data_IF_247306343050
#
_entry.id   IF_247306343050
#
_cell.length_a   1.000
_cell.length_b   1.000
_cell.length_c   1.000
_cell.angle_alpha   90.00
_cell.angle_beta   90.00
_cell.angle_gamma   90.00
#
_symmetry.space_group_name_H-M   'P 1'
#
loop_
_entity.id
_entity.type
_entity.pdbx_description
1 polymer ?
#
# COMPACT_ATOMS: atom_id res chain seq x y z
N UNK A 1 -0.66 -1.81 -11.67
CA UNK A 1 -1.69 -1.20 -11.56
C UNK A 1 -1.92 -0.71 -13.20
N UNK A 2 -3.04 0.34 -13.44
CA UNK A 2 -3.06 1.32 -14.36
C UNK A 2 -2.68 2.99 -13.67
N UNK A 3 -1.27 2.82 -13.33
CA UNK A 3 -0.42 3.80 -12.92
C UNK A 3 -1.08 5.38 -13.59
N UNK A 4 -1.57 5.62 -14.74
CA UNK A 4 -1.83 6.97 -15.03
C UNK A 4 -3.40 7.19 -14.88
N UNK A 5 -4.21 6.50 -13.95
CA UNK A 5 -5.65 6.55 -12.98
C UNK A 5 -5.37 7.25 -11.53
N UNK A 6 -3.86 7.03 -11.24
CA UNK A 6 -3.45 7.06 -9.61
C UNK A 6 -3.03 8.61 -10.17
N UNK A 7 -2.53 9.28 -11.12
CA UNK A 7 -1.96 10.46 -11.06
C UNK A 7 -2.94 11.42 -11.53
N UNK A 8 -3.84 10.92 -12.42
CA UNK A 8 -4.92 11.63 -12.57
C UNK A 8 -6.16 11.85 -11.20
N UNK A 9 -6.31 11.32 -10.36
CA UNK A 9 -6.99 11.34 -9.18
C UNK A 9 -6.13 12.21 -7.88
N UNK A 10 -4.97 11.65 -8.04
CA UNK A 10 -4.31 12.83 -7.19
C UNK A 10 -4.23 14.21 -7.72
N UNK A 11 -4.35 14.78 -9.01
CA UNK A 11 -4.18 15.79 -9.53
C UNK A 11 -5.48 16.34 -9.23
N UNK A 12 -6.01 15.97 -9.42
CA UNK A 12 -8.36 16.15 -9.31
C UNK A 12 -8.49 16.39 -7.84
N UNK A 13 -7.22 15.62 -6.96
CA UNK A 13 -7.63 16.01 -5.25
C UNK A 13 -6.81 17.35 -4.93
N UNK A 14 -6.16 18.03 -6.15
CA UNK A 14 -5.29 19.11 -5.79
C UNK A 14 -3.88 19.02 -5.41
N UNK A 15 -3.77 18.12 -5.48
CA UNK A 15 -1.98 17.67 -5.34
C UNK A 15 -0.81 18.03 -6.54
N UNK A 16 0.29 19.27 -6.46
CA UNK A 16 1.05 19.45 -7.26
C UNK A 16 1.85 17.96 -7.83
N UNK A 17 2.77 18.16 -8.67
CA UNK A 17 3.39 16.94 -8.77
C UNK A 17 4.95 16.83 -7.90
N UNK A 18 5.17 18.47 -7.34
CA UNK A 18 5.70 18.14 -6.01
C UNK A 18 4.66 17.15 -4.92
N UNK A 19 4.04 17.67 -4.38
CA UNK A 19 3.50 16.43 -3.58
C UNK A 19 3.32 15.67 -3.52
N UNK A 20 3.05 14.78 -4.78
CA UNK A 20 2.84 13.31 -5.31
C UNK A 20 4.19 12.84 -4.71
N UNK A 21 5.44 13.87 -5.75
CA UNK A 21 6.49 13.11 -5.61
C UNK A 21 7.12 12.51 -3.91
N UNK A 22 6.77 13.86 -3.26
CA UNK A 22 7.00 13.92 -1.51
C UNK A 22 6.02 12.46 -0.63
N UNK A 23 4.73 12.60 -1.02
CA UNK A 23 3.93 11.51 -0.57
C UNK A 23 4.04 9.88 -0.94
N UNK A 24 4.38 9.81 -2.27
CA UNK A 24 4.95 8.60 -2.98
C UNK A 24 6.14 8.16 -1.62
N UNK A 25 7.21 9.32 -2.20
CA UNK A 25 8.29 8.90 -1.45
C UNK A 25 8.35 8.55 0.07
N UNK A 26 7.33 9.47 0.61
CA UNK A 26 7.51 8.83 2.29
C UNK A 26 6.46 7.44 2.67
N UNK A 27 5.80 7.33 1.18
CA UNK A 27 4.78 5.75 1.62
C UNK A 27 5.66 4.44 1.08
N UNK A 28 6.65 4.73 0.07
CA UNK A 28 7.98 3.68 -0.37
C UNK A 28 8.60 3.54 0.87
N UNK A 29 9.47 4.95 1.07
CA UNK A 29 10.22 3.97 2.42
C UNK A 29 9.28 3.83 4.21
N UNK A 30 7.48 3.96 3.93
CA UNK A 30 7.21 3.13 5.21
C UNK A 30 6.80 1.64 4.61
N UNK A 31 6.95 1.55 3.37
CA UNK A 31 6.75 0.16 2.47
C UNK A 31 8.14 -0.66 2.75
N UNK A 32 8.90 -0.18 2.66
CA UNK A 32 10.70 -0.74 2.99
C UNK A 32 11.10 -1.27 3.67
N UNK A 33 10.43 -0.45 4.99
CA UNK A 33 10.95 -0.98 6.62
C UNK A 33 9.45 -1.74 7.21
N UNK A 34 8.77 -2.25 6.07
CA UNK A 34 7.59 -2.81 6.74
C UNK A 34 7.82 -4.43 6.73
N UNK A 35 7.93 -4.74 8.68
CA UNK A 35 8.15 -6.17 9.16
C UNK A 35 7.19 -6.91 9.06
N UNK A 36 7.14 -7.79 8.86
CA UNK A 36 6.19 -9.20 9.11
C UNK A 36 6.54 -9.50 10.80
N UNK A 37 5.91 -8.53 11.66
CA UNK A 37 5.23 -9.00 13.05
C UNK A 37 5.08 -10.54 13.02
N UNK A 38 5.01 -11.30 14.01
CA UNK A 38 4.69 -12.52 14.48
C UNK A 38 3.45 -12.40 15.86
N UNK A 39 3.51 -10.90 16.26
CA UNK A 39 2.65 -10.22 17.03
C UNK A 39 1.52 -10.00 16.39
N UNK A 40 0.42 -10.49 16.57
CA UNK A 40 -0.75 -10.00 16.36
C UNK A 40 -1.14 -8.23 16.06
N UNK A 41 -1.20 -8.27 17.10
CA UNK A 41 -1.44 -7.19 18.17
C UNK A 41 -0.62 -5.48 16.74
N UNK A 42 0.90 -5.61 17.12
CA UNK A 42 1.85 -4.98 16.05
C UNK A 42 1.56 -4.88 14.18
N UNK A 43 1.44 -6.64 13.90
CA UNK A 43 0.69 -6.71 12.72
C UNK A 43 -0.34 -5.97 11.77
N UNK A 44 -1.28 -5.76 12.98
CA UNK A 44 -2.73 -5.54 12.83
C UNK A 44 -2.47 -3.87 12.52
N UNK A 45 -1.52 -3.07 13.61
CA UNK A 45 -1.30 -1.73 13.33
C UNK A 45 -0.46 -1.58 12.12
N UNK A 46 0.10 -2.28 11.55
CA UNK A 46 0.85 -2.50 10.14
C UNK A 46 0.37 -2.49 9.28
N UNK A 47 -0.58 -2.56 9.29
CA UNK A 47 -2.03 -3.29 8.60
C UNK A 47 -2.76 -2.03 8.33
N UNK A 48 -3.33 -1.26 9.44
CA UNK A 48 -3.83 -0.17 9.52
C UNK A 48 -3.29 1.31 8.79
N UNK A 49 -1.91 1.18 9.52
CA UNK A 49 -1.19 2.12 8.67
C UNK A 49 -1.16 2.09 7.10
N UNK A 50 -0.96 0.82 6.61
CA UNK A 50 -1.02 0.70 5.34
C UNK A 50 -2.20 1.32 4.39
N UNK A 51 -3.47 0.39 4.79
CA UNK A 51 -4.67 1.20 4.88
C UNK A 51 -5.17 2.62 4.65
N UNK A 52 -3.78 3.90 5.57
CA UNK A 52 -4.08 4.79 5.50
C UNK A 52 -2.95 5.39 4.19
N UNK A 53 -1.98 4.59 3.93
CA UNK A 53 -1.21 5.17 3.07
C UNK A 53 -1.95 4.82 1.19
N UNK A 54 -2.46 3.96 1.29
CA UNK A 54 -3.31 3.56 0.27
C UNK A 54 -4.27 4.60 0.04
N UNK A 55 -5.33 4.85 1.07
CA UNK A 55 -6.40 5.71 1.25
C UNK A 55 -5.69 7.29 0.80
N UNK A 56 -4.33 8.17 0.94
CA UNK A 56 -3.86 9.15 1.00
C UNK A 56 -3.30 8.88 -0.46
N UNK A 57 -3.05 7.71 -1.11
CA UNK A 57 -2.50 8.22 -2.48
C UNK A 57 -3.89 7.75 -3.75
N UNK A 58 -5.04 7.45 -3.06
CA UNK A 58 -6.46 7.04 -3.77
C UNK A 58 -6.41 6.06 -4.48
N UNK A 59 -5.52 4.56 -3.58
CA UNK A 59 -5.34 3.55 -4.48
C UNK A 59 -6.29 2.29 -3.81
N UNK A 60 -7.96 2.98 -3.93
CA UNK A 60 -8.81 1.83 -4.02
C UNK A 60 -8.86 0.35 -3.94
N UNK A 61 -7.96 0.52 -4.91
CA UNK A 61 -8.36 -1.85 -5.24
C UNK A 61 -7.14 -2.12 -4.52
N UNK A 62 -6.06 -1.07 -4.21
CA UNK A 62 -5.25 -2.28 -3.80
C UNK A 62 -5.27 -1.98 -2.21
N UNK A 63 -6.05 -1.06 -1.73
CA UNK A 63 -6.75 -0.59 -0.07
C UNK A 63 -7.24 -2.11 -0.21
N UNK A 64 -8.42 -3.01 -0.86
CA UNK A 64 -9.91 -3.26 -1.17
C UNK A 64 -8.68 -4.96 -1.28
N UNK A 65 -7.92 -5.03 -1.88
CA UNK A 65 -6.52 -6.19 -1.73
C UNK A 65 -6.37 -6.77 -0.67
N UNK A 66 -5.78 -5.60 0.06
CA UNK A 66 -5.57 -5.58 1.84
C UNK A 66 -6.28 -6.04 2.56
N UNK A 67 -7.49 -5.61 2.34
CA UNK A 67 -8.73 -5.49 3.55
C UNK A 67 -9.20 -7.34 3.30
N UNK A 68 -9.04 -7.58 1.97
CA UNK A 68 -9.46 -9.62 1.43
C UNK A 68 -8.04 -10.08 2.49
N UNK A 69 -7.22 -9.65 2.30
CA UNK A 69 -5.95 -10.26 2.93
C UNK A 69 -5.90 -10.33 4.33
N UNK A 70 -6.13 -9.57 5.10
CA UNK A 70 -6.97 -9.37 6.70
C UNK A 70 -8.00 -9.93 6.79
N UNK A 71 -8.96 -9.79 5.88
CA UNK A 71 -9.80 -11.01 6.14
C UNK A 71 -9.99 -11.81 6.11
N UNK A 72 -8.88 -12.90 5.35
CA UNK A 72 -8.62 -14.39 5.89
C UNK A 72 -7.98 -14.64 6.65
N UNK A 73 -6.63 -13.93 7.52
CA UNK A 73 -6.30 -13.56 8.58
C UNK A 73 -6.98 -14.40 9.72
N UNK A 74 -8.20 -13.22 9.49
CA UNK A 74 -9.39 -13.56 10.87
C UNK A 74 -10.40 -14.67 10.76
N UNK A 75 -10.77 -15.21 9.77
CA UNK A 75 -11.34 -16.44 9.37
C UNK A 75 -10.98 -17.65 9.35
N UNK A 76 -9.05 -17.75 9.08
CA UNK A 76 -8.53 -19.02 8.46
C UNK A 76 -8.09 -19.42 9.85
N UNK A 77 -7.34 -21.12 10.34
CA UNK A 77 -6.84 -21.16 11.09
C UNK A 77 -5.50 -21.61 10.50
N UNK A 78 -5.44 -21.19 8.76
CA UNK A 78 -4.32 -21.78 8.10
C UNK A 78 -2.98 -20.47 8.35
N UNK A 79 -1.94 -21.16 8.91
CA UNK A 79 -0.54 -20.64 8.50
C UNK A 79 0.05 -20.01 6.83
N UNK A 80 -0.16 -19.10 6.39
CA UNK A 80 0.27 -18.53 6.18
C UNK A 80 0.39 -16.88 5.56
N UNK A 81 0.20 -16.25 6.58
CA UNK A 81 -0.30 -14.62 5.08
C UNK A 81 0.85 -13.94 4.95
N UNK A 82 2.20 -14.29 5.29
CA UNK A 82 3.36 -13.73 4.68
C UNK A 82 3.53 -13.47 3.66
N UNK A 83 2.99 -14.97 2.75
CA UNK A 83 3.05 -14.87 1.50
C UNK A 83 2.69 -13.61 0.47
N UNK A 84 1.85 -13.18 0.67
CA UNK A 84 0.70 -12.79 0.32
C UNK A 84 0.50 -11.51 0.55
N UNK A 85 1.17 -11.08 1.34
CA UNK A 85 1.05 -9.75 2.04
C UNK A 85 2.65 -9.29 1.71
N UNK A 86 3.24 -10.19 1.68
CA UNK A 86 4.58 -10.05 0.99
C UNK A 86 4.71 -9.71 -0.52
N UNK A 87 4.40 -10.45 -1.22
CA UNK A 87 3.45 -10.32 -2.84
C UNK A 87 3.17 -9.10 -2.62
N UNK A 88 1.82 -8.44 -2.65
CA UNK A 88 1.19 -6.98 -2.27
C UNK A 88 2.03 -5.94 -1.82
N UNK A 89 3.03 -5.60 -0.76
CA UNK A 89 3.93 -4.96 -0.71
C UNK A 89 4.71 -4.70 -2.04
N UNK A 90 5.15 -5.83 -2.40
CA UNK A 90 6.42 -6.00 -3.41
C UNK A 90 6.07 -5.16 -4.93
N UNK A 91 4.78 -5.92 -4.94
CA UNK A 91 3.98 -5.20 -6.62
C UNK A 91 4.05 -3.76 -5.80
N UNK A 92 3.13 -3.46 -5.03
CA UNK A 92 2.98 -1.52 -4.45
C UNK A 92 4.08 -1.12 -4.67
N UNK A 93 5.37 -1.46 -3.95
CA UNK A 93 6.28 -1.24 -4.48
C UNK A 93 6.65 -0.38 -6.17
N UNK A 94 6.76 -1.37 -6.35
CA UNK A 94 7.45 -1.51 -8.10
C UNK A 94 6.26 -0.55 -8.84
N UNK A 95 5.01 -1.20 -8.43
CA UNK A 95 3.92 0.33 -9.36
C UNK A 95 4.23 1.49 -8.81
N UNK A 96 4.10 1.99 -7.59
CA UNK A 96 4.98 3.41 -7.19
C UNK A 96 6.28 3.97 -7.47
N UNK A 97 7.52 3.26 -7.67
CA UNK A 97 8.25 3.49 -8.15
C UNK A 97 8.51 3.51 -9.71
N UNK A 98 7.29 2.73 -10.32
CA UNK A 98 7.37 3.35 -11.52
C UNK A 98 6.69 4.56 -11.99
N UNK A 99 5.22 4.90 -10.89
CA UNK A 99 4.64 6.35 -11.27
C UNK A 99 6.21 7.40 -10.83
N UNK A 100 6.57 6.98 -10.06
CA UNK A 100 7.73 8.55 -9.84
C UNK A 100 8.46 8.86 -10.90
N UNK A 101 8.82 7.14 -11.33
CA UNK A 101 9.81 7.51 -13.06
C UNK A 101 9.25 8.09 -13.93
N UNK A 102 8.00 8.50 -14.19
CA UNK A 102 6.90 8.65 -15.02
C UNK A 102 6.43 10.37 -14.83
N UNK A 103 6.76 10.52 -13.32
CA UNK A 103 5.85 12.64 -13.31
C UNK A 103 7.69 13.18 -13.83
#
# INVERSE_FOLDING_TARGET
>A
MKTPHILERLKHAGYSNKDIIDLVTIFLNQLAIFEFSSDKDVFLEQVHKLKGGLSLLCLVEEREELEMIEADQNKSLSLSLKPDLQHFISKLQADLELLLTNL
#
